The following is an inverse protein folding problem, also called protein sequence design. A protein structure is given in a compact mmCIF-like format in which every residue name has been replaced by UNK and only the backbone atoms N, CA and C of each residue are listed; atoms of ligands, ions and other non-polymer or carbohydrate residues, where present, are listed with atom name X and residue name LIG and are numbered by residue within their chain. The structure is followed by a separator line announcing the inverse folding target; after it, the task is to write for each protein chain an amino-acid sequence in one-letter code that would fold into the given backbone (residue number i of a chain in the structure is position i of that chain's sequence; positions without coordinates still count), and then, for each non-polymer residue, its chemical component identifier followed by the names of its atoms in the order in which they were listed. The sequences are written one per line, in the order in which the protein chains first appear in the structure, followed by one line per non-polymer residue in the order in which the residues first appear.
data_IF_218894096698
#
_entry.id   IF_218894096698
#
_cell.length_a   1.000
_cell.length_b   1.000
_cell.length_c   1.000
_cell.angle_alpha   90.00
_cell.angle_beta   90.00
_cell.angle_gamma   90.00
#
_symmetry.space_group_name_H-M   'P 1'
#
loop_
_entity.id
_entity.type
_entity.pdbx_description
1 polymer ?
#
# COMPACT_ATOMS: atom_id res chain seq x y z
N UNK A 1 17.68 -25.67 21.88
CA UNK A 1 18.35 -24.93 21.53
C UNK A 1 17.72 -24.38 20.56
N UNK A 2 18.00 -25.35 18.80
CA UNK A 2 17.83 -24.86 17.55
C UNK A 2 16.96 -24.73 17.55
N UNK A 3 15.40 -24.74 17.60
CA UNK A 3 14.19 -24.48 17.62
C UNK A 3 13.91 -22.75 18.64
N UNK A 4 14.53 -22.78 19.48
CA UNK A 4 14.64 -20.95 19.87
C UNK A 4 14.95 -20.30 19.03
N UNK A 5 16.23 -21.09 18.60
CA UNK A 5 17.06 -19.36 17.41
C UNK A 5 16.10 -19.30 16.44
N UNK A 6 15.28 -20.54 15.61
CA UNK A 6 15.21 -20.48 14.50
C UNK A 6 13.51 -19.55 15.14
N UNK A 7 12.76 -19.85 15.93
CA UNK A 7 11.77 -18.72 16.24
C UNK A 7 12.27 -17.44 16.57
N UNK A 8 13.10 -16.78 16.79
CA UNK A 8 13.46 -15.55 17.47
C UNK A 8 13.96 -15.11 15.93
N UNK A 9 14.53 -16.05 15.22
CA UNK A 9 14.86 -15.17 13.61
C UNK A 9 13.56 -14.87 13.04
N UNK A 10 12.73 -15.79 13.09
CA UNK A 10 11.18 -15.78 12.33
C UNK A 10 10.29 -14.29 12.93
N UNK A 11 10.45 -14.12 14.27
CA UNK A 11 9.83 -12.82 14.92
C UNK A 11 10.58 -11.53 13.94
N UNK A 12 11.93 -11.22 14.01
CA UNK A 12 12.39 -10.63 13.50
C UNK A 12 12.16 -10.31 12.14
N UNK A 13 12.04 -11.47 11.48
CA UNK A 13 11.92 -11.37 10.07
C UNK A 13 10.27 -11.27 9.68
N UNK A 14 8.93 -11.64 10.37
CA UNK A 14 8.13 -10.82 10.77
C UNK A 14 7.82 -9.55 10.81
N UNK A 15 8.81 -9.12 11.81
CA UNK A 15 8.78 -7.01 11.80
C UNK A 15 9.37 -6.89 10.93
N UNK A 16 10.37 -7.32 10.13
CA UNK A 16 11.23 -6.62 9.12
C UNK A 16 10.18 -6.60 7.77
N UNK A 17 9.62 -7.45 7.61
CA UNK A 17 8.49 -7.64 6.85
C UNK A 17 7.43 -6.24 6.86
N UNK A 18 6.90 -6.65 7.98
CA UNK A 18 5.52 -5.37 8.31
C UNK A 18 6.17 -3.85 8.40
N UNK A 19 7.17 -3.54 8.51
CA UNK A 19 7.98 -2.71 8.79
C UNK A 19 8.24 -2.15 6.90
N UNK A 20 9.05 -2.87 6.59
CA UNK A 20 9.17 -2.71 4.33
C UNK A 20 8.00 -2.28 4.14
N UNK A 21 6.95 -3.55 4.47
CA UNK A 21 5.50 -2.88 4.00
C UNK A 21 4.80 -1.93 4.05
N UNK A 22 4.55 -1.07 5.17
CA UNK A 22 4.32 -0.07 5.52
C UNK A 22 5.13 0.90 5.18
N UNK A 23 5.98 0.92 5.17
CA UNK A 23 7.35 1.75 4.11
C UNK A 23 6.66 2.18 2.88
N UNK A 24 6.75 0.64 2.13
CA UNK A 24 6.39 0.82 0.60
C UNK A 24 4.74 1.38 0.40
N UNK A 25 3.77 0.77 1.34
CA UNK A 25 2.53 1.05 1.50
C UNK A 25 2.48 2.74 1.42
N UNK A 26 2.79 3.40 2.01
CA UNK A 26 3.06 4.99 2.65
C UNK A 26 3.52 5.08 0.75
N UNK A 27 4.62 4.81 0.48
CA UNK A 27 5.26 5.33 -0.73
C UNK A 27 4.55 5.52 -2.18
N UNK A 28 3.87 4.28 -1.72
CA UNK A 28 2.94 3.96 -2.83
C UNK A 28 1.46 4.89 -3.22
N UNK A 29 1.12 5.38 -1.66
CA UNK A 29 0.14 6.39 -1.48
C UNK A 29 0.67 7.64 -1.97
N UNK A 30 1.63 7.61 -1.77
CA UNK A 30 2.07 9.24 -2.52
C UNK A 30 2.42 9.48 -3.82
N UNK A 31 2.57 8.17 -4.35
CA UNK A 31 2.99 7.91 -5.87
C UNK A 31 2.07 8.81 -7.20
N UNK A 32 2.43 9.14 -8.01
CA UNK A 32 1.11 10.06 -8.83
C UNK A 32 0.97 8.71 -10.09
N UNK A 33 1.67 7.47 -10.05
CA UNK A 33 1.93 6.67 -10.86
C UNK A 33 1.10 5.51 -10.95
N UNK A 34 -0.03 5.52 -10.77
CA UNK A 34 -1.37 4.62 -9.89
C UNK A 34 -1.85 3.65 -11.53
N UNK A 35 -2.05 5.15 -11.90
CA UNK A 35 -2.41 5.03 -13.19
C UNK A 35 -1.89 5.51 -14.66
N UNK A 36 -1.07 5.19 -16.08
CA UNK A 36 -0.77 6.29 -16.79
C UNK A 36 -1.63 6.08 -17.85
N UNK A 37 -1.93 7.19 -17.59
CA UNK A 37 -2.36 7.80 -19.34
C UNK A 37 -2.27 8.04 -20.62
N UNK A 38 -2.23 7.80 -21.93
CA UNK A 38 -1.38 8.17 -22.97
C UNK A 38 -2.80 8.75 -24.07
N UNK A 39 -2.05 9.57 -24.63
CA UNK A 39 -2.61 10.62 -25.34
C UNK A 39 -1.84 10.28 -26.90
N UNK A 40 -2.69 10.01 -28.06
CA UNK A 40 -2.37 10.32 -29.20
C UNK A 40 -2.04 12.12 -29.53
N UNK A 41 -1.38 12.74 -29.87
CA UNK A 41 -1.13 13.26 -30.57
C UNK A 41 -1.03 12.91 -32.17
N UNK A 42 -1.03 13.98 -33.04
CA UNK A 42 -0.87 13.19 -34.77
C UNK A 42 0.47 12.91 -34.70
N UNK A 43 0.30 12.12 -35.93
CA UNK A 43 1.69 11.50 -37.18
C UNK A 43 3.54 12.03 -36.20
N UNK A 44 3.16 13.46 -36.13
CA UNK A 44 4.47 14.33 -36.17
C UNK A 44 4.60 14.29 -34.52
N UNK A 45 4.20 14.18 -33.73
CA UNK A 45 4.66 14.53 -32.35
C UNK A 45 4.43 13.16 -31.52
N UNK A 46 5.23 13.19 -30.36
CA UNK A 46 5.58 12.10 -29.25
C UNK A 46 4.03 11.89 -28.56
N UNK A 47 3.64 10.83 -27.96
CA UNK A 47 2.59 10.77 -26.95
C UNK A 47 2.66 11.76 -25.86
N UNK A 48 2.15 12.59 -25.38
CA UNK A 48 2.33 12.84 -24.14
C UNK A 48 1.72 12.20 -23.31
N UNK A 49 2.25 12.07 -22.19
CA UNK A 49 2.03 10.75 -21.02
C UNK A 49 1.50 11.63 -19.92
N UNK A 50 0.54 11.09 -18.86
CA UNK A 50 -0.39 11.55 -17.83
C UNK A 50 -0.19 10.68 -16.93
N UNK A 51 0.49 10.80 -15.42
CA UNK A 51 0.51 10.11 -14.56
C UNK A 51 -0.50 10.21 -13.13
N UNK A 52 -1.15 9.63 -13.31
CA UNK A 52 -2.45 10.03 -12.41
C UNK A 52 -2.44 9.34 -10.97
N UNK A 53 -2.44 9.68 -10.09
CA UNK A 53 -2.61 9.04 -8.64
C UNK A 53 -3.80 8.67 -7.92
N UNK A 54 -3.19 8.96 -6.72
CA UNK A 54 -4.50 9.21 -5.86
C UNK A 54 -4.55 10.29 -4.92
N UNK A 55 -3.32 11.25 -5.19
CA UNK A 55 -3.75 12.83 -4.46
C UNK A 55 -3.25 14.02 -5.20
N UNK A 56 -2.65 13.63 -6.73
CA UNK A 56 -1.88 14.64 -7.52
C UNK A 56 -2.16 13.88 -8.95
N UNK A 57 -2.08 14.32 -10.10
CA UNK A 57 -2.11 14.29 -11.77
C UNK A 57 -0.25 14.78 -11.91
N UNK A 58 -0.04 14.08 -12.35
CA UNK A 58 1.46 14.77 -13.02
C UNK A 58 1.31 14.42 -14.69
N UNK A 59 2.26 15.43 -15.38
CA UNK A 59 1.84 14.71 -17.22
C UNK A 59 3.31 15.52 -17.44
N UNK A 60 3.42 14.92 -18.35
CA UNK A 60 4.68 15.61 -19.10
C UNK A 60 4.75 15.85 -20.57
N UNK A 61 5.28 16.80 -20.81
CA UNK A 61 5.33 17.38 -22.06
C UNK A 61 6.59 17.21 -22.95
N UNK A 62 6.85 16.55 -23.81
CA UNK A 62 8.39 16.38 -24.36
C UNK A 62 8.66 17.39 -25.26
N UNK A 63 7.80 18.49 -25.46
CA UNK A 63 8.44 19.53 -26.71
C UNK A 63 8.50 20.46 -26.05
N UNK A 64 9.62 21.16 -24.90
CA UNK A 64 10.03 22.31 -24.54
C UNK A 64 10.87 22.01 -23.99
N UNK A 65 12.10 22.16 -24.31
CA UNK A 65 13.60 21.83 -23.87
C UNK A 65 13.58 20.72 -22.80
N UNK A 66 15.20 20.36 -22.21
CA UNK A 66 15.80 19.52 -21.26
C UNK A 66 15.61 20.71 -20.40
N UNK A 67 14.56 20.84 -19.30
CA UNK A 67 14.27 21.76 -18.50
C UNK A 67 13.24 22.09 -17.75
N UNK A 68 11.76 21.96 -18.88
CA UNK A 68 10.73 22.72 -18.12
C UNK A 68 9.34 21.73 -19.02
N UNK A 69 8.85 21.49 -18.29
CA UNK A 69 8.04 21.68 -16.85
C UNK A 69 7.08 20.86 -16.56
N UNK A 70 7.83 19.88 -15.11
CA UNK A 70 6.79 19.02 -14.67
C UNK A 70 5.59 19.33 -13.92
N UNK A 71 4.44 19.67 -14.30
CA UNK A 71 2.95 20.11 -14.27
C UNK A 71 2.77 18.63 -13.51
N UNK A 72 2.93 18.82 -12.26
CA UNK A 72 2.09 18.30 -10.86
C UNK A 72 1.08 19.15 -10.47
N UNK A 73 -0.29 18.45 -10.41
CA UNK A 73 -1.08 19.64 -9.76
C UNK A 73 -1.53 18.43 -8.54
N UNK A 74 -1.32 19.20 -7.52
CA UNK A 74 -2.64 18.34 -6.35
C UNK A 74 -3.71 18.38 -6.18
N UNK A 75 -4.48 17.49 -5.93
CA UNK A 75 -5.69 17.66 -5.82
C UNK A 75 -6.61 17.27 -4.42
N UNK A 76 -7.47 17.99 -4.05
CA UNK A 76 -7.76 18.06 -2.38
C UNK A 76 -9.55 17.07 -2.43
N UNK A 77 -9.42 16.28 -1.22
CA UNK A 77 -10.82 15.43 -1.43
C UNK A 77 -11.92 16.05 -1.63
N UNK A 78 -12.04 18.16 -1.79
CA UNK A 78 -13.38 18.49 -2.03
C UNK A 78 -13.58 18.67 -3.17
N UNK A 79 -12.49 18.82 -4.27
CA UNK A 79 -12.30 18.86 -5.58
C UNK A 79 -13.62 18.00 -6.24
N UNK A 80 -14.23 18.71 -6.76
CA UNK A 80 -16.02 17.61 -7.56
C UNK A 80 -15.50 17.19 -8.71
N UNK A 81 -14.27 17.16 -9.61
CA UNK A 81 -13.57 16.49 -10.66
C UNK A 81 -13.12 14.75 -9.97
N UNK A 82 -13.10 14.41 -8.57
CA UNK A 82 -12.78 13.66 -8.22
C UNK A 82 -13.30 12.20 -8.43
N UNK A 83 -13.23 11.30 -9.53
CA UNK A 83 -14.52 9.64 -9.27
C UNK A 83 -14.64 9.63 -8.45
N UNK A 84 -15.57 8.84 -8.25
CA UNK A 84 -15.91 7.92 -6.61
C UNK A 84 -14.95 7.28 -6.50
N UNK A 85 -13.96 6.08 -7.46
CA UNK A 85 -13.19 5.31 -7.62
C UNK A 85 -11.90 5.21 -6.96
N UNK A 86 -11.79 7.02 -7.36
CA UNK A 86 -10.39 7.53 -6.79
C UNK A 86 -10.86 7.56 -5.47
N UNK A 87 -11.50 8.33 -4.40
CA UNK A 87 -12.11 8.68 -3.18
C UNK A 87 -12.32 7.24 -2.61
N UNK A 88 -12.64 5.95 -2.60
CA UNK A 88 -12.97 4.96 -2.26
C UNK A 88 -11.32 4.59 -2.07
N UNK A 89 -10.62 4.84 -2.83
CA UNK A 89 -9.44 4.12 -3.01
C UNK A 89 -8.13 5.14 -2.23
N UNK A 90 -8.73 6.65 -1.72
CA UNK A 90 -7.83 7.46 -0.90
C UNK A 90 -8.13 7.08 0.65
N UNK A 91 -9.52 6.44 0.68
CA UNK A 91 -9.47 6.19 2.10
C UNK A 91 -9.10 4.51 2.44
N UNK A 92 -9.43 4.10 1.73
CA UNK A 92 -8.55 2.55 2.10
C UNK A 92 -7.06 2.48 1.96
N UNK A 93 -6.25 3.24 1.23
CA UNK A 93 -4.92 3.91 1.36
C UNK A 93 -4.93 4.61 2.74
N UNK A 94 -5.72 5.10 3.16
CA UNK A 94 -5.42 5.90 4.59
C UNK A 94 -5.88 5.61 5.66
N UNK A 95 -6.68 4.60 5.45
CA UNK A 95 -7.06 3.32 6.90
C UNK A 95 -5.66 2.43 6.29
N UNK A 96 -4.99 1.98 5.40
CA UNK A 96 -4.03 0.79 5.85
C UNK A 96 -2.89 1.41 6.32
N UNK A 97 -2.45 2.57 5.92
CA UNK A 97 -1.21 3.20 6.80
C UNK A 97 -1.37 3.71 8.05
N UNK A 98 -2.83 4.20 8.75
CA UNK A 98 -2.96 4.45 9.73
C UNK A 98 -2.53 2.75 10.51
N UNK A 99 -3.71 2.14 10.05
CA UNK A 99 -3.82 0.36 10.69
C UNK A 99 -2.18 -0.19 10.65
N UNK A 100 -1.83 0.04 9.48
CA UNK A 100 -0.14 -0.84 8.77
C UNK A 100 0.37 0.33 10.39
N UNK A 101 1.00 0.99 10.70
CA UNK A 101 1.78 2.05 11.64
C UNK A 101 1.46 1.57 12.92
N UNK A 102 0.00 1.37 13.23
CA UNK A 102 -0.60 0.72 14.58
C UNK A 102 0.15 -0.96 14.64
N UNK A 103 -0.16 -1.59 13.76
CA UNK A 103 0.34 -3.23 13.33
C UNK A 103 2.09 -2.86 13.99
N UNK A 104 2.40 -2.45 12.85
CA UNK A 104 4.21 -2.29 13.38
C UNK A 104 4.47 -1.84 15.33
N UNK A 105 3.65 -0.60 15.40
CA UNK A 105 4.17 -0.66 16.51
C UNK A 105 3.99 -1.57 17.69
N UNK A 106 2.47 -2.42 17.60
CA UNK A 106 2.31 -3.46 18.03
C UNK A 106 3.33 -4.72 17.81
N UNK A 107 4.06 -4.84 16.88
CA UNK A 107 5.29 -6.20 16.35
C UNK A 107 6.56 -5.20 17.41
N UNK A 108 6.54 -4.01 17.46
CA UNK A 108 7.66 -3.13 18.04
C UNK A 108 7.60 -3.76 19.48
N UNK A 109 6.11 -3.80 19.76
CA UNK A 109 6.48 -4.04 21.70
C UNK A 109 6.46 -5.15 22.23
N UNK A 110 5.67 -6.66 20.89
CA UNK A 110 5.57 -7.85 20.87
C UNK A 110 7.35 -8.15 21.48
N UNK A 111 8.03 -7.59 20.12
CA UNK A 111 9.88 -8.06 20.34
C UNK A 111 10.63 -7.56 21.54
N UNK A 112 9.80 -6.39 22.05
CA UNK A 112 10.28 -5.94 23.13
C UNK A 112 10.09 -7.01 24.59
N UNK A 113 8.86 -7.18 24.54
CA UNK A 113 8.29 -8.13 25.84
C UNK A 113 9.27 -9.48 25.57
N UNK A 114 9.02 -10.18 24.47
CA UNK A 114 10.09 -11.26 24.39
C UNK A 114 11.51 -11.21 24.59
N UNK A 115 11.77 -9.93 24.12
CA UNK A 115 13.74 -9.83 24.76
C UNK A 115 14.10 -9.32 26.00
N UNK A 116 13.33 -8.79 26.33
CA UNK A 116 13.19 -8.29 27.96
C UNK A 116 12.55 -9.95 28.93
N UNK A 117 12.02 -10.66 28.63
CA UNK A 117 11.58 -12.03 29.10
C UNK A 117 10.48 -11.81 29.80
N UNK A 118 9.84 -10.71 29.57
CA UNK A 118 8.34 -10.48 30.25
C UNK A 118 7.24 -11.17 29.17
N UNK A 119 7.05 -12.25 29.19
CA UNK A 119 6.67 -13.06 28.30
C UNK A 119 5.48 -13.23 29.35
N UNK A 120 4.18 -12.08 29.14
CA UNK A 120 2.87 -12.08 29.88
C UNK A 120 2.60 -13.39 30.09
N UNK A 121 2.58 -13.33 31.08
CA UNK A 121 1.63 -14.77 31.73
C UNK A 121 0.28 -14.64 31.57
N UNK A 122 -0.45 -13.34 31.02
CA UNK A 122 -1.31 -12.94 30.58
C UNK A 122 -2.16 -13.73 29.39
N UNK A 123 -2.66 -14.65 28.70
CA UNK A 123 -3.35 -15.07 27.90
C UNK A 123 -4.12 -14.18 26.85
N UNK A 124 -4.76 -13.07 27.58
CA UNK A 124 -5.32 -12.04 27.26
C UNK A 124 -5.38 -11.11 26.22
N UNK A 125 -3.87 -10.68 26.19
CA UNK A 125 -3.23 -9.72 25.16
C UNK A 125 -1.94 -10.06 24.53
N UNK A 126 -2.01 -10.76 23.56
CA UNK A 126 -0.50 -11.19 22.91
C UNK A 126 -0.74 -10.44 22.06
N UNK A 127 0.66 -9.09 22.25
CA UNK A 127 1.20 -7.87 20.86
C UNK A 127 1.17 -8.12 19.56
N UNK A 128 1.62 -9.55 19.45
CA UNK A 128 1.78 -10.64 17.90
C UNK A 128 0.50 -10.88 17.45
N UNK A 129 -0.47 -10.77 18.02
CA UNK A 129 -1.91 -11.37 17.59
C UNK A 129 -2.38 -10.31 17.02
N UNK A 130 -2.26 -9.41 17.85
CA UNK A 130 -2.72 -7.78 17.56
C UNK A 130 -2.12 -7.16 16.52
N UNK A 131 -0.60 -7.09 16.42
CA UNK A 131 0.11 -6.51 15.25
C UNK A 131 -0.36 -7.86 13.98
N UNK A 132 -0.60 -8.98 14.06
CA UNK A 132 -1.28 -9.87 12.71
C UNK A 132 -2.41 -9.13 12.47
N UNK A 133 -3.55 -9.17 13.00
CA UNK A 133 -4.94 -9.10 13.07
C UNK A 133 -5.05 -7.73 12.14
N UNK A 134 -4.24 -6.55 12.88
CA UNK A 134 -4.19 -5.25 11.60
C UNK A 134 -3.23 -5.50 10.37
N UNK A 135 -2.23 -6.21 10.74
CA UNK A 135 -1.57 -6.46 9.17
C UNK A 135 -2.55 -7.29 8.06
N UNK A 136 -3.45 -7.85 8.24
CA UNK A 136 -4.42 -8.58 7.88
C UNK A 136 -5.42 -7.49 7.45
N UNK A 137 -6.09 -7.12 8.40
CA UNK A 137 -7.53 -5.75 7.95
C UNK A 137 -5.98 -4.38 6.91
N UNK A 138 -4.77 -4.52 7.07
CA UNK A 138 -4.46 -3.33 6.11
C UNK A 138 -4.42 -4.38 5.06
N UNK A 139 -3.29 -5.16 4.87
CA UNK A 139 -3.54 -5.93 3.42
C UNK A 139 -4.96 -6.07 2.75
N UNK A 140 -6.01 -6.09 3.00
CA UNK A 140 -7.14 -6.43 2.54
C UNK A 140 -7.60 -5.16 2.25
N UNK A 141 -7.45 -4.09 3.16
CA UNK A 141 -7.55 -2.59 2.42
C UNK A 141 -6.91 -2.31 1.27
N UNK A 142 -5.63 -2.22 1.48
CA UNK A 142 -4.42 -2.07 -0.51
C UNK A 142 -4.98 -3.27 -0.88
N UNK A 143 -5.18 -4.34 -0.70
CA UNK A 143 -5.71 -5.68 -2.39
C UNK A 143 -7.02 -4.89 -2.97
N UNK A 144 -7.74 -4.39 -1.52
CA UNK A 144 -9.35 -3.84 -2.45
C UNK A 144 -8.63 -2.26 -2.73
N UNK A 145 -7.79 -1.98 -2.39
CA UNK A 145 -7.70 -0.60 -3.36
C UNK A 145 -6.98 -0.68 -4.79
N UNK A 146 -5.68 -1.49 -5.16
CA UNK A 146 -5.25 -2.16 -5.88
C UNK A 146 -5.98 -2.76 -7.45
N UNK A 147 -7.31 -3.35 -6.52
CA UNK A 147 -8.57 -4.44 -7.67
C UNK A 147 -9.29 -3.11 -8.27
N UNK A 148 -9.81 -2.22 -7.31
CA UNK A 148 -10.95 -0.84 -7.59
C UNK A 148 -9.59 -0.30 -8.48
N UNK A 149 -8.50 0.21 -8.46
CA UNK A 149 -7.99 0.53 -9.24
C UNK A 149 -7.56 -0.44 -10.55
N UNK A 150 -7.43 -1.46 -10.73
CA UNK A 150 -7.37 -2.51 -12.18
C UNK A 150 -8.73 -2.65 -12.84
N UNK A 151 -9.65 -2.45 -11.90
CA UNK A 151 -11.39 -2.45 -13.07
C UNK A 151 -11.61 -1.07 -13.44
N UNK A 152 -11.39 0.06 -12.34
CA UNK A 152 -10.91 1.36 -13.36
C UNK A 152 -10.02 1.71 -14.56
N UNK A 153 -8.77 1.18 -14.65
CA UNK A 153 -8.30 0.53 -15.70
C UNK A 153 -8.60 -0.12 -16.68
N UNK A 154 -9.30 -1.09 -16.69
CA UNK A 154 -9.91 -2.02 -17.64
C UNK A 154 -11.11 -1.32 -17.86
N UNK A 155 -11.88 -0.73 -17.71
CA UNK A 155 -13.25 -0.56 -18.22
C UNK A 155 -12.99 1.04 -18.90
N UNK A 156 -11.61 1.67 -18.59
CA UNK A 156 -11.41 2.86 -19.02
C UNK A 156 -12.17 4.16 -18.41
N UNK A 157 -12.50 4.26 -17.20
CA UNK A 157 -12.96 5.39 -16.24
C UNK A 157 -12.59 6.40 -16.39
N UNK A 158 -13.35 7.61 -17.00
CA UNK A 158 -13.11 8.99 -17.49
C UNK A 158 -13.30 9.70 -15.98
N UNK A 159 -12.10 10.52 -16.44
CA UNK A 159 -11.96 12.04 -14.92
C UNK A 159 -12.12 13.24 -16.21
N UNK A 160 -13.12 13.80 -15.48
CA UNK A 160 -13.56 15.54 -15.53
C UNK A 160 -12.36 16.15 -15.36
N UNK A 161 -11.49 16.48 -15.70
CA UNK A 161 -10.16 17.22 -15.23
C UNK A 161 -10.71 18.80 -15.63
N UNK A 162 -10.47 19.80 -14.71
CA UNK A 162 -10.71 20.93 -15.12
C UNK A 162 -10.26 21.59 -16.38
N UNK A 163 -10.31 22.07 -17.02
CA UNK A 163 -9.82 22.87 -18.46
C UNK A 163 -8.50 23.16 -18.31
N UNK A 164 -8.29 24.09 -17.45
CA UNK A 164 -6.91 24.74 -16.87
C UNK A 164 -5.91 23.62 -17.29
N UNK A 165 -6.38 22.05 -16.67
CA UNK A 165 -4.96 21.21 -16.47
C UNK A 165 -4.66 20.53 -18.30
N UNK A 166 -5.46 20.88 -19.08
CA UNK A 166 -5.47 20.51 -20.91
C UNK A 166 -5.21 19.43 -21.02
N UNK A 167 -5.94 18.19 -19.76
CA UNK A 167 -5.94 17.06 -20.03
C UNK A 167 -7.21 16.37 -20.41
N UNK A 168 -7.32 15.67 -21.32
CA UNK A 168 -8.90 15.44 -22.21
C UNK A 168 -9.28 14.55 -21.27
N UNK A 169 -10.28 14.07 -21.45
CA UNK A 169 -11.15 13.34 -21.06
C UNK A 169 -11.28 11.82 -21.04
N UNK A 170 -11.02 11.18 -22.08
CA UNK A 170 -10.19 10.35 -21.97
C UNK A 170 -9.13 9.75 -22.65
N UNK A 171 -8.54 8.47 -22.24
CA UNK A 171 -7.04 8.32 -22.62
C UNK A 171 -7.34 7.57 -23.74
N UNK A 172 -6.51 7.77 -24.75
CA UNK A 172 -6.56 6.91 -26.36
C UNK A 172 -5.72 5.61 -25.45
N UNK A 173 -5.03 5.37 -24.61
CA UNK A 173 -4.47 3.61 -23.84
C UNK A 173 -4.64 4.00 -22.39
N UNK A 174 -4.12 3.39 -21.65
CA UNK A 174 -4.47 3.21 -20.13
C UNK A 174 -3.83 1.89 -19.84
N UNK A 175 -2.79 2.20 -18.95
CA UNK A 175 -2.08 1.11 -18.07
C UNK A 175 -1.51 1.41 -16.48
N UNK A 176 -2.00 0.31 -16.02
CA UNK A 176 -1.26 0.03 -14.70
C UNK A 176 0.18 0.71 -14.21
N UNK A 177 0.21 2.01 -13.31
CA UNK A 177 1.30 2.25 -12.92
C UNK A 177 2.16 1.47 -12.43
N UNK A 178 2.92 2.02 -11.72
CA UNK A 178 4.37 1.06 -10.68
C UNK A 178 3.72 1.20 -9.36
N UNK A 179 3.37 2.22 -8.97
CA UNK A 179 2.84 2.32 -7.68
C UNK A 179 1.41 1.28 -7.23
N UNK A 180 0.50 1.14 -8.00
CA UNK A 180 -0.27 -0.38 -7.82
C UNK A 180 0.80 -1.05 -7.64
N UNK A 181 1.63 -1.11 -8.63
CA UNK A 181 2.54 -3.06 -8.36
C UNK A 181 3.20 -3.11 -6.83
N UNK A 182 3.72 -1.70 -6.34
CA UNK A 182 4.14 -1.27 -5.13
C UNK A 182 3.24 -1.46 -3.95
N UNK A 183 2.07 -1.01 -4.11
CA UNK A 183 0.97 -1.52 -3.36
C UNK A 183 0.42 -2.73 -3.37
N UNK A 184 0.43 -3.89 -4.35
CA UNK A 184 0.68 -5.58 -3.97
C UNK A 184 1.89 -6.17 -3.06
N UNK A 185 2.86 -5.47 -3.94
CA UNK A 185 3.80 -5.99 -3.07
C UNK A 185 3.96 -5.75 -1.49
N UNK A 186 3.28 -4.46 -1.33
CA UNK A 186 2.81 -3.94 0.22
C UNK A 186 1.97 -4.57 0.92
N UNK A 187 0.97 -5.27 0.41
CA UNK A 187 0.14 -6.21 0.74
C UNK A 187 0.39 -7.82 0.87
N UNK A 188 0.97 -8.14 0.35
CA UNK A 188 1.95 -9.36 -0.05
C UNK A 188 2.40 -9.53 1.39
N UNK A 189 3.63 -8.49 1.86
CA UNK A 189 4.59 -8.42 2.89
C UNK A 189 3.60 -8.33 4.27
N UNK A 190 2.50 -7.40 4.25
CA UNK A 190 1.82 -7.33 5.05
C UNK A 190 0.73 -9.06 5.57
N UNK A 191 0.82 -9.53 4.76
CA UNK A 191 -0.35 -10.82 4.79
C UNK A 191 1.33 -11.77 5.17
N UNK A 192 2.25 -12.17 4.82
CA UNK A 192 3.40 -12.46 4.87
C UNK A 192 3.58 -12.88 6.62
N UNK A 193 4.22 -11.25 7.02
CA UNK A 193 3.98 -10.96 8.05
C UNK A 193 3.06 -11.41 9.63
N UNK A 194 2.20 -11.12 9.31
CA UNK A 194 0.73 -11.61 9.45
C UNK A 194 0.68 -13.35 9.76
N UNK A 195 1.26 -13.96 8.76
CA UNK A 195 1.42 -15.76 9.34
C UNK A 195 2.41 -15.28 9.87
N UNK A 196 3.90 -15.38 9.88
CA UNK A 196 4.57 -15.74 10.65
C UNK A 196 4.51 -14.97 11.71
N UNK A 197 3.79 -13.99 11.99
CA UNK A 197 3.43 -13.33 13.91
C UNK A 197 2.43 -14.67 14.50
N UNK A 198 1.38 -15.17 13.85
CA UNK A 198 0.49 -16.17 14.28
C UNK A 198 0.91 -17.55 14.40
N UNK A 199 1.82 -18.00 13.27
CA UNK A 199 2.55 -19.13 13.24
C UNK A 199 3.44 -19.11 14.79
N UNK A 200 4.10 -18.31 15.37
CA UNK A 200 4.70 -18.05 16.38
C UNK A 200 4.10 -18.49 17.49
N UNK A 201 2.92 -17.52 17.92
CA UNK A 201 2.24 -17.84 18.90
C UNK A 201 1.16 -19.08 18.99
N UNK A 202 0.97 -19.81 17.81
CA UNK A 202 0.78 -20.93 18.35
C UNK A 202 1.48 -21.90 18.69
N UNK A 203 3.09 -21.99 17.91
CA UNK A 203 4.02 -22.54 18.44
C UNK A 203 4.32 -22.45 20.18
N UNK A 204 4.17 -21.22 20.45
CA UNK A 204 4.14 -20.80 22.39
C UNK A 204 3.27 -21.51 22.68
N UNK A 205 1.63 -21.27 22.35
CA UNK A 205 0.69 -22.08 23.47
C UNK A 205 1.16 -23.52 23.49
N UNK A 206 1.06 -24.42 22.40
CA UNK A 206 1.38 -25.91 22.17
C UNK A 206 2.81 -26.29 23.35
N UNK A 207 3.75 -24.98 23.46
CA UNK A 207 4.64 -25.44 24.64
C UNK A 207 3.85 -25.03 26.40
N UNK A 208 2.75 -24.48 26.43
CA UNK A 208 2.64 -23.78 27.75
C UNK A 208 1.31 -25.05 27.99
N UNK A 209 0.92 -25.79 27.25
CA UNK A 209 -0.33 -26.75 27.27
C UNK A 209 0.62 -28.24 26.36
N UNK A 210 1.09 -28.83 27.16
CA UNK A 210 1.30 -30.33 26.29
C UNK A 210 0.19 -30.81 26.34
N UNK A 211 -0.37 -31.43 25.25
CA UNK A 211 -1.41 -32.31 25.17
C UNK A 211 -0.96 -33.83 25.85
N UNK A 212 -1.94 -33.91 26.72
CA UNK A 212 -1.71 -35.52 27.41
C UNK A 212 -2.39 -36.60 26.88
#
# INVERSE_FOLDING_TARGET
MLLLSRSANCQVGGFALTSIAWLLCSISTGLPQWRVWYFNETMFSEPTTAFIGMWKVCFYHQNIKPGNIRGCHDYTYNDNFIPLDIRIIQHLLLGSNIFGLIGTVASIFALRNTYIGKVQKNITYNPFVISAILNIITSTFVLLAVLCNYFSVIHKTAITFPPSFRIPLYPSYQRIGIANVVASLAALMFLGSSIIFLSYTSLVENQVYPEV
#
